data_IF_765406881961
#
_entry.id   IF_765406881961
#
_cell.length_a   1.000
_cell.length_b   1.000
_cell.length_c   1.000
_cell.angle_alpha   90.00
_cell.angle_beta   90.00
_cell.angle_gamma   90.00
#
_symmetry.space_group_name_H-M   'P 1'
#
loop_
_entity.id
_entity.type
_entity.pdbx_description
1 polymer ?
#
# COMPACT_ATOMS: atom_id res chain seq x y z
N UNK A 1 -27.43 21.87 11.19
CA UNK A 1 -26.16 21.43 10.99
C UNK A 1 -25.40 20.18 11.66
N UNK A 2 -25.41 20.27 12.74
CA UNK A 2 -25.11 19.08 13.65
C UNK A 2 -25.24 18.03 13.29
N UNK A 3 -26.71 17.72 13.15
CA UNK A 3 -27.75 16.33 12.90
C UNK A 3 -26.95 15.57 12.24
N UNK A 4 -26.53 16.48 10.70
CA UNK A 4 -26.52 15.64 9.69
C UNK A 4 -25.01 15.02 9.54
N UNK A 5 -23.96 15.84 10.67
CA UNK A 5 -22.81 15.69 10.71
C UNK A 5 -22.59 13.83 11.49
N UNK A 6 -23.57 14.23 12.60
CA UNK A 6 -23.47 13.05 13.79
C UNK A 6 -24.15 11.39 12.64
N UNK A 7 -25.14 11.98 11.69
CA UNK A 7 -25.58 11.26 11.11
C UNK A 7 -24.37 10.38 10.04
N UNK A 8 -24.05 11.11 9.62
CA UNK A 8 -22.63 11.04 7.98
C UNK A 8 -21.61 10.14 9.20
N UNK A 9 -21.49 10.52 10.78
CA UNK A 9 -20.39 9.87 11.57
C UNK A 9 -20.71 8.41 11.53
N UNK A 10 -22.33 8.49 12.06
CA UNK A 10 -22.75 6.63 12.29
C UNK A 10 -22.55 5.93 10.96
N UNK A 11 -23.36 6.76 9.64
CA UNK A 11 -22.37 5.56 8.57
C UNK A 11 -21.43 5.15 8.57
N UNK A 12 -20.70 6.47 8.80
CA UNK A 12 -19.14 5.85 8.29
C UNK A 12 -18.61 4.43 9.30
N UNK A 13 -18.86 4.74 10.62
CA UNK A 13 -18.77 4.26 11.46
C UNK A 13 -19.70 2.77 11.46
N UNK A 14 -20.60 2.39 10.95
CA UNK A 14 -21.26 1.22 10.57
C UNK A 14 -20.78 0.50 9.23
N UNK A 15 -20.25 1.60 8.41
CA UNK A 15 -19.66 1.22 6.72
C UNK A 15 -18.07 0.91 7.56
N UNK A 16 -17.15 1.03 8.36
CA UNK A 16 -16.13 0.50 8.82
C UNK A 16 -16.18 -0.57 9.33
N UNK A 17 -17.41 -0.94 10.43
CA UNK A 17 -17.56 -2.12 10.78
C UNK A 17 -17.83 -3.70 9.80
N UNK A 18 -18.72 -2.67 9.25
CA UNK A 18 -18.81 -3.75 7.94
C UNK A 18 -17.62 -4.70 6.90
N UNK A 19 -16.74 -2.98 7.32
CA UNK A 19 -16.32 -3.55 6.01
C UNK A 19 -14.43 -4.06 6.11
N UNK A 20 -14.30 -4.10 7.75
CA UNK A 20 -13.45 -4.87 8.49
C UNK A 20 -13.55 -6.18 8.10
N UNK A 21 -14.49 -7.10 8.70
CA UNK A 21 -13.97 -8.19 8.62
C UNK A 21 -13.77 -8.90 7.04
N UNK A 22 -14.20 -7.77 5.78
CA UNK A 22 -13.55 -8.31 4.36
C UNK A 22 -12.36 -7.57 3.98
N UNK A 23 -12.31 -6.61 4.78
CA UNK A 23 -10.61 -6.34 4.84
C UNK A 23 -9.67 -7.29 5.60
N UNK A 24 -10.25 -7.45 6.54
CA UNK A 24 -9.18 -8.87 7.51
C UNK A 24 -9.24 -10.07 7.01
N UNK A 25 -10.37 -10.24 6.39
CA UNK A 25 -10.15 -11.86 5.40
C UNK A 25 -9.14 -11.23 4.02
N UNK A 26 -9.40 -10.24 3.35
CA UNK A 26 -7.91 -10.01 2.62
C UNK A 26 -7.00 -10.14 3.40
N UNK A 27 -6.66 -9.37 4.02
CA UNK A 27 -5.36 -8.96 5.02
C UNK A 27 -4.80 -10.67 4.96
N UNK A 28 -5.78 -11.77 5.21
CA UNK A 28 -5.44 -12.65 5.93
C UNK A 28 -5.10 -13.99 4.86
N UNK A 29 -5.97 -13.78 3.68
CA UNK A 29 -6.12 -14.70 3.00
C UNK A 29 -6.17 -14.26 1.16
N UNK A 30 -5.81 -12.88 1.31
CA UNK A 30 -5.48 -12.28 -0.10
C UNK A 30 -3.87 -12.72 -0.54
N UNK A 31 -3.99 -12.70 -1.74
CA UNK A 31 -2.39 -12.52 -2.25
C UNK A 31 -1.51 -11.48 -1.58
N UNK A 32 -0.70 -11.94 -0.76
CA UNK A 32 0.55 -11.45 0.48
C UNK A 32 2.10 -11.22 -1.03
N UNK A 33 1.62 -10.07 -1.12
CA UNK A 33 3.10 -10.15 -2.36
C UNK A 33 3.96 -10.70 -2.46
N UNK A 34 4.28 -11.86 -3.48
CA UNK A 34 4.93 -13.17 -2.72
C UNK A 34 6.65 -12.53 -2.56
N UNK A 35 7.42 -13.51 -1.68
CA UNK A 35 8.75 -12.92 -1.74
C UNK A 35 9.64 -12.63 -3.01
N UNK A 36 9.40 -13.30 -4.08
CA UNK A 36 9.42 -13.15 -5.39
C UNK A 36 9.06 -11.59 -5.88
N UNK A 37 7.96 -11.30 -5.73
CA UNK A 37 7.73 -10.06 -6.20
C UNK A 37 8.48 -8.78 -5.36
N UNK A 38 8.18 -8.91 -3.96
CA UNK A 38 9.64 -8.10 -2.96
C UNK A 38 10.68 -7.91 -4.32
N UNK A 39 11.35 -9.19 -4.48
CA UNK A 39 13.06 -9.44 -4.96
C UNK A 39 13.02 -8.73 -6.29
N UNK A 40 11.84 -9.01 -6.80
CA UNK A 40 11.44 -8.13 -8.51
C UNK A 40 11.44 -6.47 -8.00
N UNK A 41 11.11 -6.15 -7.36
CA UNK A 41 10.70 -4.84 -6.93
C UNK A 41 12.32 -4.07 -6.35
N UNK A 42 12.54 -4.84 -5.91
CA UNK A 42 14.02 -4.91 -5.27
C UNK A 42 15.45 -4.78 -6.53
N UNK A 43 15.11 -5.48 -7.30
CA UNK A 43 16.40 -5.70 -8.35
C UNK A 43 15.63 -4.60 -9.34
N UNK A 44 14.78 -4.40 -9.56
CA UNK A 44 14.35 -2.87 -10.71
C UNK A 44 14.69 -1.50 -9.86
N UNK A 45 14.42 -1.16 -8.77
CA UNK A 45 14.93 -0.38 -8.06
C UNK A 45 16.61 -0.39 -7.40
N UNK A 46 17.18 -1.41 -7.49
CA UNK A 46 18.49 -1.53 -7.14
C UNK A 46 19.17 -1.08 -8.44
N UNK A 47 18.88 -1.52 -9.69
CA UNK A 47 19.25 -1.34 -11.30
C UNK A 47 19.27 0.07 -11.44
N UNK A 48 18.20 0.66 -10.96
CA UNK A 48 17.62 2.06 -11.42
C UNK A 48 19.00 2.80 -10.61
N UNK A 49 19.18 2.47 -9.25
CA UNK A 49 20.19 3.05 -8.21
C UNK A 49 21.76 3.02 -8.62
N UNK A 50 22.01 1.56 -8.87
CA UNK A 50 23.58 1.36 -9.80
C UNK A 50 23.34 1.96 -10.73
N UNK A 51 22.46 2.50 -11.99
CA UNK A 51 22.68 2.48 -13.31
C UNK A 51 22.54 4.46 -12.78
N UNK A 52 22.17 4.90 -12.14
CA UNK A 52 22.96 6.37 -11.46
C UNK A 52 23.97 6.57 -11.26
N UNK A 53 24.08 5.78 -9.75
CA UNK A 53 25.31 5.93 -9.20
C UNK A 53 26.46 5.45 -10.63
N UNK A 54 26.27 4.99 -11.68
CA UNK A 54 27.21 4.84 -12.61
C UNK A 54 27.60 6.15 -13.29
N UNK A 55 26.19 6.13 -13.67
CA UNK A 55 26.47 7.83 -13.93
C UNK A 55 27.44 9.04 -13.72
N UNK A 56 26.59 8.94 -12.64
CA UNK A 56 27.79 9.72 -11.31
C UNK A 56 29.12 9.89 -11.87
N UNK A 57 29.98 8.44 -11.57
CA UNK A 57 31.07 8.29 -11.21
C UNK A 57 31.66 8.73 -12.47
N UNK A 58 31.20 8.57 -13.62
CA UNK A 58 31.71 8.70 -15.05
C UNK A 58 31.72 10.69 -15.38
N UNK A 59 30.97 11.06 -14.07
CA UNK A 59 31.12 12.20 -14.64
C UNK A 59 31.90 13.41 -13.69
N UNK A 60 32.03 12.33 -12.77
CA UNK A 60 33.15 13.67 -11.62
C UNK A 60 34.27 13.20 -11.35
#
# INVERSE_FOLDING_TARGET
>A
MFFLKIIMAALLVYLAIRLWPVAKEHYKNGPKGTSKQWINFVMLMGGMFVFVYFLISMVR
#
